data_IF_292734172796
#
_entry.id   IF_292734172796
#
_cell.length_a   1.000
_cell.length_b   1.000
_cell.length_c   1.000
_cell.angle_alpha   90.00
_cell.angle_beta   90.00
_cell.angle_gamma   90.00
#
_symmetry.space_group_name_H-M   'P 1'
#
loop_
_entity.id
_entity.type
_entity.pdbx_description
1 polymer ?
#
# COMPACT_ATOMS: atom_id res chain seq x y z
N UNK A 1 -27.37 -5.71 2.04
CA UNK A 1 -25.88 -4.98 2.54
C UNK A 1 -25.71 -4.67 3.92
N UNK A 2 -25.15 -6.30 4.42
CA UNK A 2 -24.39 -6.52 5.93
C UNK A 2 -23.44 -6.22 6.18
N UNK A 3 -22.75 -5.41 6.51
CA UNK A 3 -21.35 -5.17 7.41
C UNK A 3 -21.94 -5.51 8.89
N UNK A 4 -21.77 -7.50 9.29
CA UNK A 4 -22.47 -7.26 10.66
C UNK A 4 -20.59 -7.34 11.68
N UNK A 5 -20.27 -5.95 11.74
CA UNK A 5 -19.64 -5.67 13.02
C UNK A 5 -19.26 -6.22 14.67
N UNK A 6 -18.53 -6.88 14.87
CA UNK A 6 -18.57 -8.21 16.09
C UNK A 6 -17.12 -8.66 16.20
N UNK A 7 -16.52 -7.72 16.86
CA UNK A 7 -15.06 -8.33 17.74
C UNK A 7 -14.15 -9.15 17.46
N UNK A 8 -12.99 -8.54 17.26
CA UNK A 8 -11.48 -9.67 17.20
C UNK A 8 -10.69 -9.58 15.54
N UNK A 9 -10.31 -8.60 15.39
CA UNK A 9 -9.56 -8.16 14.00
C UNK A 9 -10.38 -8.38 12.47
N UNK A 10 -10.75 -6.77 12.27
CA UNK A 10 -11.35 -6.30 10.78
C UNK A 10 -10.24 -7.04 10.03
N UNK A 11 -10.06 -8.58 9.28
CA UNK A 11 -9.89 -8.95 8.21
C UNK A 11 -10.65 -7.95 7.36
N UNK A 12 -10.80 -6.59 6.91
CA UNK A 12 -10.64 -6.27 5.42
C UNK A 12 -11.05 -6.90 4.17
N UNK A 13 -11.53 -7.87 4.28
CA UNK A 13 -11.60 -8.91 2.60
C UNK A 13 -12.37 -8.22 2.04
N UNK A 14 -12.69 -7.01 1.24
CA UNK A 14 -13.47 -6.47 0.36
C UNK A 14 -13.37 -8.25 -0.64
N UNK A 15 -14.27 -8.61 -0.89
CA UNK A 15 -14.89 -9.89 -2.10
C UNK A 15 -15.58 -8.79 -3.15
N UNK A 16 -14.94 -8.44 -4.12
CA UNK A 16 -15.70 -7.78 -5.29
C UNK A 16 -16.38 -9.36 -5.67
N UNK A 17 -17.65 -9.50 -5.60
CA UNK A 17 -18.40 -10.28 -6.65
C UNK A 17 -18.82 -10.04 -8.07
N UNK A 18 -18.20 -10.59 -8.98
CA UNK A 18 -18.30 -11.28 -10.05
C UNK A 18 -17.73 -12.46 -10.62
N UNK A 19 -19.14 -13.10 -11.44
CA UNK A 19 -18.50 -14.15 -12.08
C UNK A 19 -18.08 -15.15 -11.37
N UNK A 20 -18.77 -16.46 -11.71
CA UNK A 20 -17.94 -17.85 -10.99
C UNK A 20 -17.59 -18.28 -12.29
N UNK A 21 -16.14 -18.63 -11.66
CA UNK A 21 -14.99 -19.55 -11.82
C UNK A 21 -14.38 -20.33 -10.96
N UNK A 22 -15.69 -21.77 -10.48
CA UNK A 22 -15.71 -22.58 -9.74
C UNK A 22 -14.26 -23.31 -9.00
N UNK A 23 -12.80 -23.02 -9.95
CA UNK A 23 -11.73 -23.79 -10.32
C UNK A 23 -10.40 -22.76 -10.48
N UNK A 24 -10.63 -21.44 -10.50
CA UNK A 24 -9.71 -20.90 -11.07
C UNK A 24 -8.25 -21.11 -9.65
N UNK A 25 -7.05 -21.11 -10.18
CA UNK A 25 -6.02 -21.45 -9.21
C UNK A 25 -5.80 -20.11 -8.31
N UNK A 26 -5.75 -20.17 -7.14
CA UNK A 26 -5.43 -19.31 -6.06
C UNK A 26 -4.09 -18.69 -5.96
N UNK A 27 -3.52 -17.61 -6.70
CA UNK A 27 -2.45 -16.78 -6.76
C UNK A 27 -2.27 -15.88 -5.64
N UNK A 28 -1.41 -15.77 -4.82
CA UNK A 28 -1.11 -14.93 -3.49
C UNK A 28 0.44 -14.05 -3.74
N UNK A 29 0.10 -13.05 -3.79
CA UNK A 29 1.16 -12.31 -4.44
C UNK A 29 1.27 -10.44 -3.19
N UNK A 30 1.98 -9.79 -2.62
CA UNK A 30 2.29 -9.19 -2.20
C UNK A 30 2.15 -7.96 -3.23
N UNK A 31 2.18 -6.63 -2.77
CA UNK A 31 2.23 -5.51 -3.73
C UNK A 31 3.91 -5.17 -4.20
N UNK A 32 4.38 -5.02 -3.19
CA UNK A 32 6.02 -5.32 -2.93
C UNK A 32 6.70 -6.19 -4.31
N UNK A 33 5.98 -7.91 -4.23
CA UNK A 33 7.15 -8.54 -5.15
C UNK A 33 6.21 -8.70 -6.38
N UNK A 34 5.25 -7.69 -7.20
CA UNK A 34 4.32 -7.25 -7.87
C UNK A 34 5.49 -6.37 -8.74
N UNK A 35 5.65 -4.95 -7.72
CA UNK A 35 6.61 -4.00 -7.88
C UNK A 35 7.91 -4.25 -8.56
N UNK A 36 8.82 -5.45 -7.49
CA UNK A 36 9.87 -5.71 -7.64
C UNK A 36 9.69 -6.62 -8.96
N UNK A 37 8.86 -7.58 -9.08
CA UNK A 37 8.49 -7.80 -10.81
C UNK A 37 8.49 -6.75 -11.62
N UNK A 38 7.75 -5.87 -11.92
CA UNK A 38 7.53 -4.94 -12.56
C UNK A 38 8.80 -4.37 -13.16
N UNK A 39 9.37 -3.49 -11.76
CA UNK A 39 10.68 -2.94 -11.81
C UNK A 39 11.68 -3.39 -12.34
N UNK A 40 11.78 -5.30 -12.39
CA UNK A 40 13.26 -5.64 -13.03
C UNK A 40 13.79 -5.17 -13.92
N UNK A 41 13.50 -4.33 -15.16
CA UNK A 41 13.84 -3.87 -16.51
C UNK A 41 13.93 -2.47 -15.76
N UNK A 42 15.50 -1.44 -15.60
CA UNK A 42 15.39 -0.97 -15.03
C UNK A 42 17.26 -0.77 -14.89
N UNK A 43 17.65 0.64 -15.18
CA UNK A 43 19.14 1.33 -15.24
C UNK A 43 19.74 1.07 -13.98
N UNK A 44 20.71 0.09 -14.00
CA UNK A 44 21.72 0.41 -12.66
C UNK A 44 22.39 1.55 -12.29
N UNK A 45 22.17 2.69 -13.37
CA UNK A 45 22.36 3.93 -13.00
C UNK A 45 21.94 4.74 -11.77
N UNK A 46 22.15 4.46 -10.97
CA UNK A 46 21.77 5.23 -9.36
C UNK A 46 21.78 6.66 -9.35
N UNK A 47 21.57 7.56 -10.25
CA UNK A 47 21.92 9.33 -10.32
C UNK A 47 21.08 9.91 -9.23
N UNK A 48 20.71 9.47 -8.57
CA UNK A 48 19.67 9.84 -7.33
C UNK A 48 20.80 9.92 -6.26
N UNK A 49 21.40 11.80 -6.10
CA UNK A 49 22.16 11.69 -4.76
C UNK A 49 21.79 11.16 -3.72
N UNK A 50 22.61 11.35 -2.39
CA UNK A 50 22.66 11.03 -1.53
C UNK A 50 21.29 10.76 -0.44
N UNK A 51 20.05 10.27 -1.07
CA UNK A 51 19.25 10.15 -0.34
C UNK A 51 19.14 9.93 1.50
N UNK A 52 18.16 9.56 2.31
CA UNK A 52 17.93 9.25 3.29
C UNK A 52 18.45 7.83 3.11
N UNK A 53 19.41 7.42 4.34
CA UNK A 53 19.55 6.07 4.99
C UNK A 53 18.62 5.21 5.49
N UNK A 54 18.66 4.08 5.10
CA UNK A 54 17.30 2.91 5.79
C UNK A 54 16.85 3.27 7.16
N UNK A 55 18.25 3.48 8.02
CA UNK A 55 18.12 3.82 9.72
C UNK A 55 17.21 4.99 10.23
N UNK A 56 17.78 6.20 9.20
CA UNK A 56 16.88 7.01 9.52
C UNK A 56 15.41 7.53 8.99
N UNK A 57 14.99 6.33 7.72
CA UNK A 57 13.81 6.33 7.48
C UNK A 57 13.02 5.34 8.40
N UNK A 58 13.89 4.26 8.41
CA UNK A 58 13.09 3.74 10.04
C UNK A 58 12.78 4.09 11.09
N UNK A 59 13.94 4.94 11.09
CA UNK A 59 13.59 6.24 12.68
C UNK A 59 12.22 6.87 12.51
N UNK A 60 12.24 8.04 11.22
CA UNK A 60 11.04 8.62 10.97
C UNK A 60 9.65 8.20 10.57
N UNK A 61 9.20 6.80 10.25
CA UNK A 61 8.53 6.15 10.82
C UNK A 61 7.52 5.66 12.04
N UNK A 62 9.03 5.09 12.52
CA UNK A 62 8.61 4.73 13.89
C UNK A 62 8.33 6.17 14.99
N UNK A 63 8.83 7.23 14.58
CA UNK A 63 8.64 8.37 15.15
C UNK A 63 7.16 9.22 14.84
N UNK A 64 6.78 9.05 13.47
CA UNK A 64 5.18 9.19 12.76
C UNK A 64 4.10 8.29 13.44
N UNK A 65 4.35 7.07 13.31
CA UNK A 65 3.64 6.38 13.57
C UNK A 65 3.22 6.48 15.46
N UNK A 66 3.97 6.70 15.71
CA UNK A 66 4.12 7.04 17.50
C UNK A 66 3.06 8.43 18.44
N UNK A 67 3.08 9.34 16.80
CA UNK A 67 2.37 10.43 16.97
C UNK A 67 1.21 10.07 16.25
N UNK A 68 0.65 9.19 15.68
CA UNK A 68 -0.62 9.10 15.07
C UNK A 68 -1.90 9.17 16.29
N UNK A 69 -2.78 9.49 15.61
CA UNK A 69 -4.63 10.03 16.25
C UNK A 69 -4.48 8.72 16.77
N UNK A 70 -5.43 8.83 17.90
CA UNK A 70 -6.13 7.81 18.48
C UNK A 70 -6.98 7.20 18.19
N UNK A 71 -6.94 6.04 17.90
CA UNK A 71 -7.83 4.62 16.97
C UNK A 71 -7.44 4.41 15.85
N UNK A 72 -5.78 5.26 15.39
CA UNK A 72 -5.42 5.13 14.50
C UNK A 72 -4.64 3.61 14.70
N UNK A 73 -4.09 2.73 13.80
CA UNK A 73 -3.38 1.80 13.14
C UNK A 73 -2.35 1.96 12.89
N UNK A 74 -1.08 1.62 13.38
CA UNK A 74 0.31 1.87 12.65
C UNK A 74 0.58 0.49 11.58
N UNK A 75 1.46 0.02 11.11
CA UNK A 75 1.82 -1.04 9.69
C UNK A 75 0.36 -1.85 9.79
N UNK A 76 -0.71 -1.41 9.24
CA UNK A 76 -1.33 -2.09 9.32
C UNK A 76 -1.67 -2.68 8.29
N UNK A 77 -1.69 -4.10 7.58
CA UNK A 77 -2.12 -5.12 7.11
C UNK A 77 -3.59 -4.86 5.97
N UNK A 78 -3.34 -4.98 4.67
CA UNK A 78 -4.42 -4.79 3.83
C UNK A 78 -4.10 -6.03 2.94
N UNK A 79 -5.22 -6.58 2.30
CA UNK A 79 -5.72 -7.83 1.45
C UNK A 79 -6.93 -7.57 0.81
N UNK A 80 -6.73 -7.56 -0.42
CA UNK A 80 -7.93 -7.94 -1.14
C UNK A 80 -8.09 -9.30 -2.11
N UNK A 81 -9.23 -9.60 -2.55
CA UNK A 81 -9.07 -10.74 -3.55
C UNK A 81 -9.99 -10.44 -4.79
N UNK A 82 -8.81 -9.94 -5.75
CA UNK A 82 -9.34 -9.77 -7.35
C UNK A 82 -9.62 -11.05 -8.40
N UNK A 83 -10.60 -11.18 -8.45
CA UNK A 83 -10.63 -12.40 -10.16
C UNK A 83 -9.94 -11.83 -11.21
N UNK A 84 -8.85 -12.04 -11.81
CA UNK A 84 -8.29 -11.96 -12.74
C UNK A 84 -8.20 -13.16 -13.49
N UNK A 85 -9.02 -12.87 -14.92
CA UNK A 85 -9.12 -13.96 -16.12
C UNK A 85 -9.48 -15.13 -15.15
N UNK A 86 -8.79 -16.10 -15.38
CA UNK A 86 -8.94 -17.52 -14.94
C UNK A 86 -7.95 -17.89 -13.75
N UNK A 87 -7.84 -16.55 -12.97
CA UNK A 87 -6.91 -16.55 -11.90
C UNK A 87 -7.77 -15.86 -10.80
N UNK A 88 -7.50 -16.44 -9.63
CA UNK A 88 -8.15 -15.90 -7.93
C UNK A 88 -6.76 -15.27 -7.59
N UNK A 89 -6.77 -13.96 -7.21
CA UNK A 89 -5.96 -13.25 -7.18
C UNK A 89 -5.82 -12.43 -6.06
N UNK A 90 -5.02 -12.84 -4.96
CA UNK A 90 -4.84 -12.46 -3.27
C UNK A 90 -3.84 -11.37 -3.41
N UNK A 91 -4.32 -10.37 -3.63
CA UNK A 91 -3.09 -8.89 -3.39
C UNK A 91 -2.91 -8.82 -1.56
N UNK A 92 -2.00 -8.48 -1.10
CA UNK A 92 -1.60 -8.01 -0.27
C UNK A 92 -0.47 -6.57 -0.14
N UNK A 93 -0.84 -5.99 1.31
CA UNK A 93 0.16 -4.82 1.30
C UNK A 93 0.12 -4.60 2.41
N UNK A 94 1.04 -3.72 2.94
CA UNK A 94 0.78 -2.56 4.20
C UNK A 94 1.27 -1.31 4.56
N UNK A 95 -0.30 -0.56 4.20
CA UNK A 95 0.43 0.61 5.01
C UNK A 95 0.81 1.43 5.91
N UNK A 96 1.50 2.44 6.40
CA UNK A 96 2.04 3.03 7.23
C UNK A 96 1.46 3.27 8.80
N UNK A 97 -0.14 3.84 7.90
CA UNK A 97 -1.10 4.49 8.92
C UNK A 97 -2.35 3.92 8.77
N UNK A 98 -3.15 3.49 9.26
CA UNK A 98 -4.77 3.05 8.70
C UNK A 98 -5.90 4.44 9.90
N UNK A 99 -6.54 4.65 9.15
CA UNK A 99 -7.43 5.83 10.10
C UNK A 99 -8.63 5.19 9.92
N UNK A 100 -9.22 4.54 11.18
CA UNK A 100 -10.78 3.79 11.06
C UNK A 100 -11.47 5.14 10.49
N UNK A 101 -12.68 4.95 10.02
CA UNK A 101 -13.56 6.18 10.07
C UNK A 101 -14.74 5.11 10.91
N UNK A 102 -15.88 5.58 11.91
CA UNK A 102 -17.07 5.59 12.35
C UNK A 102 -18.07 6.20 11.69
N UNK A 103 -18.08 7.17 10.83
CA UNK A 103 -19.06 7.78 9.55
C UNK A 103 -18.98 7.06 8.40
N UNK A 104 -20.49 6.31 8.08
CA UNK A 104 -20.83 5.84 6.73
C UNK A 104 -20.32 7.30 5.48
N UNK A 105 -20.23 7.69 5.77
CA UNK A 105 -20.13 9.57 4.98
C UNK A 105 -18.94 9.88 4.82
N UNK A 106 -17.91 9.40 5.15
CA UNK A 106 -16.35 9.06 5.69
C UNK A 106 -15.62 8.19 5.13
N UNK A 107 -15.03 8.15 4.11
CA UNK A 107 -14.03 6.74 3.62
C UNK A 107 -12.91 6.91 4.67
N UNK A 108 -12.55 5.82 4.93
CA UNK A 108 -11.17 5.56 6.14
C UNK A 108 -10.19 5.93 5.21
N UNK A 109 -9.24 7.00 5.78
CA UNK A 109 -7.61 7.23 5.50
C UNK A 109 -6.72 6.68 5.47
N UNK A 110 -5.68 6.76 4.73
CA UNK A 110 -5.17 5.47 4.49
C UNK A 110 -2.97 6.65 4.31
N UNK A 111 -2.25 6.25 5.56
CA UNK A 111 -1.29 7.46 5.12
C UNK A 111 0.22 6.65 4.74
N UNK A 112 0.87 7.07 3.85
CA UNK A 112 2.38 6.39 3.55
C UNK A 112 3.32 7.59 3.80
N UNK A 113 4.16 6.73 4.35
CA UNK A 113 5.63 7.48 4.68
C UNK A 113 6.38 7.77 3.98
N UNK A 114 7.22 8.96 3.59
CA UNK A 114 8.41 8.65 2.65
C UNK A 114 9.40 9.83 3.45
N UNK A 115 10.68 9.43 3.60
CA UNK A 115 11.49 10.70 4.23
C UNK A 115 12.61 10.92 3.11
N UNK A 116 12.71 12.17 2.91
CA UNK A 116 13.66 12.59 1.99
C UNK A 116 14.61 13.88 2.48
N UNK A 117 15.48 14.13 1.65
CA UNK A 117 16.14 15.58 1.73
C UNK A 117 15.54 16.57 0.99
N UNK A 118 14.66 16.34 -0.16
CA UNK A 118 14.15 17.49 -0.79
C UNK A 118 13.01 17.30 -0.43
N UNK A 119 12.56 18.92 -0.72
CA UNK A 119 11.38 19.22 0.03
C UNK A 119 10.13 19.02 -1.19
N UNK A 120 8.74 18.44 -0.32
CA UNK A 120 7.87 17.72 -1.04
C UNK A 120 7.35 18.36 -2.27
N UNK A 121 7.30 19.54 -2.72
CA UNK A 121 7.00 20.32 -3.76
C UNK A 121 7.95 20.19 -5.24
N UNK A 122 9.06 19.36 -5.27
CA UNK A 122 10.11 18.98 -5.66
C UNK A 122 10.34 17.29 -6.23
N UNK A 123 9.29 16.75 -4.94
CA UNK A 123 8.83 15.04 -5.12
C UNK A 123 8.17 14.82 -6.54
N UNK A 124 7.13 15.73 -6.60
CA UNK A 124 6.42 15.85 -8.00
C UNK A 124 6.60 15.26 -9.01
N UNK A 125 7.47 16.28 -9.06
CA UNK A 125 8.50 16.50 -10.26
C UNK A 125 9.49 15.59 -10.69
N UNK A 126 9.87 15.14 -9.74
CA UNK A 126 10.60 13.30 -10.24
C UNK A 126 9.87 12.34 -10.60
N UNK A 127 8.42 12.60 -10.11
CA UNK A 127 7.78 11.49 -10.58
C UNK A 127 7.32 11.56 -12.02
N UNK A 128 6.77 12.94 -12.76
CA UNK A 128 6.41 13.31 -13.97
C UNK A 128 7.33 12.65 -14.85
N UNK A 129 9.12 13.40 -14.33
CA UNK A 129 9.73 12.66 -15.44
C UNK A 129 11.08 11.15 -15.65
N UNK A 130 10.16 10.15 -14.65
CA UNK A 130 10.06 8.91 -14.59
C UNK A 130 9.11 8.93 -15.62
N UNK A 131 8.00 9.15 -16.22
CA UNK A 131 7.30 8.95 -17.23
C UNK A 131 7.77 9.02 -18.66
N UNK A 132 8.69 9.45 -19.23
CA UNK A 132 9.46 10.09 -20.39
C UNK A 132 10.45 9.92 -20.62
N UNK A 133 10.88 8.04 -20.45
CA UNK A 133 12.08 7.53 -21.49
C UNK A 133 11.48 6.43 -21.83
N UNK A 134 10.67 5.96 -22.97
CA UNK A 134 10.73 4.70 -23.98
C UNK A 134 11.84 5.11 -24.84
#
# INVERSE_FOLDING_TARGET
MAIALSDSKVEACLAIEVGSAEEAPLLRLSVGELVAFSCRSGDLINDTGPGPSALEGIRAHQKLQKQRPKGSEAEYFLQVQVPIEDYKVVLSGRADIFHPQTDLHTPAQIDEIKTTYCPPRNYLSLFDNYSGHS
#
